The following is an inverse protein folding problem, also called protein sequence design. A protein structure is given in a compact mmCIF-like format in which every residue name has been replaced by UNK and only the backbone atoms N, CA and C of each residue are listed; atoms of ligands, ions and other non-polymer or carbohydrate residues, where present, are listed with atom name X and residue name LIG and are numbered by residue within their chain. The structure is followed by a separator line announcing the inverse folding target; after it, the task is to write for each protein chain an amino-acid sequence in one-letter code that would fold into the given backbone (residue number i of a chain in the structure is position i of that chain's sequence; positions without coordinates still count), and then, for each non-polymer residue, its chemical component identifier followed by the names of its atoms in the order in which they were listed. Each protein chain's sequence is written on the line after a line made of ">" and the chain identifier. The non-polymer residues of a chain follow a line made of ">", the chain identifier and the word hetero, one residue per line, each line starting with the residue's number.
data_IF_881379625102
#
_entry.id   IF_881379625102
#
_cell.length_a   1.000
_cell.length_b   1.000
_cell.length_c   1.000
_cell.angle_alpha   90.00
_cell.angle_beta   90.00
_cell.angle_gamma   90.00
#
_symmetry.space_group_name_H-M   'P 1'
#
loop_
_entity.id
_entity.type
_entity.pdbx_description
1 polymer ?
#
# COMPACT_ATOMS: atom_id res chain seq x y z
N UNK A 1 19.45 -10.27 16.79
CA UNK A 1 20.39 -9.72 15.57
C UNK A 1 19.10 -10.92 14.33
N UNK A 2 18.75 -10.19 13.50
CA UNK A 2 17.75 -10.52 12.76
C UNK A 2 18.31 -11.63 11.31
N UNK A 3 17.55 -12.61 11.51
CA UNK A 3 18.62 -13.62 10.51
C UNK A 3 18.71 -13.01 8.93
N UNK A 4 19.36 -13.28 8.31
CA UNK A 4 19.30 -12.53 6.55
C UNK A 4 18.16 -13.36 6.20
N UNK A 5 17.74 -12.67 5.21
CA UNK A 5 16.91 -12.99 4.23
C UNK A 5 17.46 -13.88 3.17
N UNK A 6 16.78 -15.09 2.93
CA UNK A 6 17.17 -16.08 2.21
C UNK A 6 16.26 -15.83 0.85
N UNK A 7 16.64 -15.65 -0.54
CA UNK A 7 16.42 -15.49 -1.66
C UNK A 7 15.93 -16.76 -2.07
N UNK A 8 14.99 -17.42 -2.67
CA UNK A 8 14.44 -18.45 -3.30
C UNK A 8 14.23 -18.22 -4.71
N UNK A 9 14.24 -19.19 -5.52
CA UNK A 9 13.55 -19.31 -7.26
C UNK A 9 13.30 -18.24 -7.21
N UNK A 10 13.87 -17.37 -7.98
CA UNK A 10 13.33 -15.98 -9.07
C UNK A 10 13.48 -16.44 -10.61
N UNK A 11 12.17 -16.60 -11.32
CA UNK A 11 12.22 -17.33 -12.62
C UNK A 11 12.13 -15.73 -13.35
N UNK A 12 11.62 -14.95 -12.62
CA UNK A 12 11.79 -13.34 -13.74
C UNK A 12 12.17 -12.72 -13.38
N UNK A 13 13.45 -12.95 -12.57
CA UNK A 13 14.76 -11.80 -11.83
C UNK A 13 13.67 -10.83 -10.94
N UNK A 14 12.64 -11.07 -10.47
CA UNK A 14 12.51 -9.72 -10.16
C UNK A 14 12.94 -9.13 -8.80
N UNK A 15 13.32 -7.83 -8.98
CA UNK A 15 13.99 -6.60 -8.18
C UNK A 15 13.48 -5.65 -7.58
N UNK A 16 11.74 -5.54 -7.28
CA UNK A 16 11.51 -4.85 -6.24
C UNK A 16 10.54 -3.87 -7.35
N UNK A 17 9.99 -3.01 -6.76
CA UNK A 17 9.18 -1.82 -7.48
C UNK A 17 9.92 -1.10 -8.59
N UNK A 18 8.95 -0.68 -9.30
CA UNK A 18 10.01 -0.10 -10.51
C UNK A 18 8.86 1.32 -10.35
N UNK A 19 7.28 1.31 -10.14
CA UNK A 19 6.33 1.89 -9.99
C UNK A 19 5.07 2.14 -9.65
N UNK A 20 4.35 3.03 -8.97
CA UNK A 20 3.13 2.97 -9.10
C UNK A 20 2.25 3.84 -9.88
N UNK A 21 0.86 2.92 -10.61
CA UNK A 21 0.54 4.23 -11.78
C UNK A 21 -0.98 4.80 -10.67
N UNK A 22 -1.52 5.78 -10.74
CA UNK A 22 -2.72 6.42 -10.49
C UNK A 22 -3.47 6.30 -11.55
N UNK A 23 -4.72 6.27 -11.43
CA UNK A 23 -5.91 6.79 -12.36
C UNK A 23 -6.91 7.78 -11.44
N UNK A 24 -6.72 8.99 -12.71
CA UNK A 24 -7.75 10.11 -12.15
C UNK A 24 -8.20 10.79 -13.53
N UNK A 25 -9.13 11.18 -13.46
CA UNK A 25 -9.60 12.31 -14.06
C UNK A 25 -9.34 13.64 -14.44
N UNK A 26 -8.92 14.71 -13.44
CA UNK A 26 -7.74 15.44 -12.85
C UNK A 26 -7.11 15.03 -12.44
N UNK A 27 -6.08 15.85 -12.62
CA UNK A 27 -4.35 16.07 -11.84
C UNK A 27 -4.51 16.55 -10.62
N UNK A 28 -5.28 18.11 -10.57
CA UNK A 28 -5.34 18.40 -9.38
C UNK A 28 -5.24 18.58 -7.78
N UNK A 29 -6.10 17.84 -7.76
CA UNK A 29 -5.56 17.03 -6.31
C UNK A 29 -4.61 16.11 -6.19
N UNK A 30 -4.60 15.30 -7.25
CA UNK A 30 -3.34 14.19 -7.25
C UNK A 30 -2.09 15.05 -7.27
N UNK A 31 -1.88 16.24 -7.36
CA UNK A 31 -0.72 17.19 -7.88
C UNK A 31 -1.13 17.31 -6.38
N UNK A 32 -1.87 18.28 -5.55
CA UNK A 32 -2.29 18.51 -3.97
C UNK A 32 -1.10 17.30 -3.32
N UNK A 33 -1.84 16.33 -3.01
CA UNK A 33 -1.73 15.02 -2.09
C UNK A 33 -0.42 14.86 -2.42
N UNK A 34 0.50 14.77 -3.99
CA UNK A 34 1.45 13.97 -3.93
C UNK A 34 2.65 15.01 -3.65
N UNK A 35 2.66 16.46 -3.96
CA UNK A 35 2.77 17.85 -3.05
C UNK A 35 3.30 17.62 -1.92
N UNK A 36 1.94 17.62 -0.95
CA UNK A 36 2.22 17.06 0.58
C UNK A 36 3.08 16.58 0.86
N UNK A 37 2.56 15.42 0.09
CA UNK A 37 3.58 13.78 0.74
C UNK A 37 5.49 14.18 0.50
N UNK A 38 5.58 15.03 -0.06
CA UNK A 38 6.94 16.02 -0.63
C UNK A 38 7.32 15.37 -2.11
N UNK A 39 6.73 14.51 -3.21
CA UNK A 39 7.24 14.00 -4.39
C UNK A 39 7.31 15.93 -5.30
N UNK A 40 8.59 15.74 -5.76
CA UNK A 40 8.78 16.30 -7.14
C UNK A 40 8.21 16.09 -8.01
N UNK A 41 7.14 17.27 -8.78
CA UNK A 41 6.68 16.73 -10.57
C UNK A 41 7.83 16.86 -11.38
N UNK A 42 8.12 15.69 -12.22
CA UNK A 42 9.41 15.89 -13.29
C UNK A 42 8.43 15.80 -14.91
N UNK A 43 8.39 16.76 -15.37
CA UNK A 43 8.10 16.14 -17.27
C UNK A 43 9.09 15.74 -17.99
N UNK A 44 9.19 14.75 -18.03
CA UNK A 44 10.55 14.09 -18.78
C UNK A 44 9.71 13.95 -20.02
N UNK A 45 10.43 14.26 -21.30
CA UNK A 45 10.34 14.09 -23.11
C UNK A 45 9.41 12.46 -22.89
N UNK A 46 10.42 11.53 -22.56
CA UNK A 46 10.45 10.43 -22.49
C UNK A 46 8.47 9.44 -22.31
N UNK A 47 8.12 10.54 -21.42
CA UNK A 47 6.63 10.20 -20.87
C UNK A 47 5.71 10.41 -21.57
N UNK A 48 6.03 11.68 -22.06
CA UNK A 48 4.94 12.46 -23.18
C UNK A 48 4.21 13.51 -22.23
N UNK A 49 2.69 12.49 -22.41
CA UNK A 49 2.00 13.24 -21.14
C UNK A 49 1.41 12.90 -19.75
N UNK A 50 2.15 11.55 -19.61
CA UNK A 50 2.60 11.17 -18.38
C UNK A 50 2.92 12.13 -17.06
N UNK A 51 2.73 11.83 -16.41
CA UNK A 51 3.56 12.71 -14.99
C UNK A 51 3.97 11.83 -14.15
N UNK A 52 5.14 12.18 -14.04
CA UNK A 52 6.04 11.39 -12.75
C UNK A 52 6.35 12.33 -11.68
N UNK A 53 5.94 11.59 -10.40
CA UNK A 53 6.25 12.10 -9.36
C UNK A 53 7.45 11.54 -8.21
N UNK A 54 8.05 12.02 -8.06
CA UNK A 54 9.29 11.46 -7.63
C UNK A 54 10.24 12.23 -6.40
N UNK A 55 10.42 10.77 -5.32
CA UNK A 55 10.88 10.65 -3.88
C UNK A 55 11.87 9.57 -3.60
N UNK A 56 13.35 10.06 -3.53
CA UNK A 56 14.06 8.92 -3.11
C UNK A 56 13.97 8.01 -4.14
N UNK A 57 13.67 6.61 -3.72
CA UNK A 57 13.77 5.31 -4.76
C UNK A 57 11.90 5.07 -5.12
N UNK A 58 11.13 6.48 -4.83
CA UNK A 58 9.88 6.08 -4.76
C UNK A 58 9.34 6.76 -6.13
N UNK A 59 8.67 6.16 -7.19
CA UNK A 59 8.19 6.91 -8.33
C UNK A 59 6.80 6.70 -8.99
N UNK A 60 6.15 7.67 -9.17
CA UNK A 60 4.48 7.46 -8.62
C UNK A 60 4.37 8.35 -10.40
N UNK A 61 3.28 7.38 -11.01
CA UNK A 61 3.00 8.18 -12.78
C UNK A 61 1.27 8.43 -12.80
N UNK A 62 1.29 8.94 -13.39
CA UNK A 62 -0.30 9.55 -13.86
C UNK A 62 -0.28 9.52 -14.77
N UNK A 63 -1.21 8.69 -15.44
CA UNK A 63 -1.40 9.13 -17.27
C UNK A 63 -3.25 9.60 -17.48
N UNK A 64 -2.86 10.67 -17.80
CA UNK A 64 -3.83 12.12 -17.93
C UNK A 64 -4.30 12.39 -19.33
N UNK A 65 -3.04 11.57 -20.28
CA UNK A 65 -4.14 11.07 -21.65
C UNK A 65 -5.26 10.84 -21.43
N UNK A 66 -6.32 11.51 -22.83
CA UNK A 66 -7.71 11.19 -23.08
C UNK A 66 -7.20 10.18 -23.79
N UNK A 67 -8.43 8.90 -23.63
CA UNK A 67 -8.48 7.38 -23.76
C UNK A 67 -7.34 6.30 -23.30
N UNK A 68 -6.39 6.84 -22.53
CA UNK A 68 -5.18 6.12 -21.76
C UNK A 68 -6.41 5.07 -20.96
N UNK A 69 -5.12 4.00 -20.37
CA UNK A 69 -5.90 2.73 -19.34
C UNK A 69 -6.35 4.02 -18.30
N UNK A 70 -5.15 4.73 -17.78
CA UNK A 70 -5.23 5.19 -16.52
C UNK A 70 -7.03 6.57 -16.47
N UNK A 71 -7.11 6.81 -17.32
CA UNK A 71 -8.29 7.48 -17.42
C UNK A 71 -9.00 6.70 -17.80
N UNK A 72 -9.55 6.01 -18.52
CA UNK A 72 -10.77 5.05 -18.76
C UNK A 72 -10.77 3.91 -17.14
N UNK A 73 -9.80 3.64 -16.34
CA UNK A 73 -9.82 3.53 -15.66
C UNK A 73 -10.29 4.69 -14.08
N UNK A 74 -10.31 5.47 -14.09
CA UNK A 74 -10.64 6.79 -12.95
C UNK A 74 -11.85 6.91 -13.45
N UNK A 75 -12.85 6.93 -14.46
CA UNK A 75 -14.33 7.05 -15.37
C UNK A 75 -15.04 6.51 -14.33
N UNK A 76 -14.13 4.60 -14.33
CA UNK A 76 -15.15 3.48 -13.35
C UNK A 76 -14.75 3.58 -11.74
N UNK A 77 -13.85 3.53 -11.34
CA UNK A 77 -13.04 3.64 -9.92
C UNK A 77 -12.62 5.38 -9.20
N UNK A 78 -13.07 6.28 -9.71
CA UNK A 78 -12.58 7.29 -9.61
C UNK A 78 -10.85 7.56 -9.17
N UNK A 79 -10.17 8.33 -8.27
CA UNK A 79 -8.94 8.52 -8.15
C UNK A 79 -8.83 7.06 -6.96
N UNK A 80 -7.54 6.28 -8.14
CA UNK A 80 -7.29 4.99 -7.22
C UNK A 80 -5.99 4.77 -8.16
N UNK A 81 -5.05 3.66 -7.41
CA UNK A 81 -4.11 2.97 -7.89
C UNK A 81 -4.49 1.95 -9.01
N UNK A 82 -4.07 1.96 -10.30
CA UNK A 82 -4.82 1.43 -11.21
C UNK A 82 -3.33 0.62 -11.98
N UNK A 83 -2.21 0.58 -12.00
CA UNK A 83 -1.00 -0.14 -11.93
C UNK A 83 -0.13 -0.22 -11.46
N UNK A 84 0.80 -1.13 -11.18
CA UNK A 84 2.19 -1.61 -10.65
C UNK A 84 3.63 -1.74 -11.56
N UNK A 85 4.13 -1.45 -11.54
CA UNK A 85 5.57 -1.71 -12.23
C UNK A 85 6.52 -2.75 -11.25
N UNK A 86 7.10 -3.71 -11.82
CA UNK A 86 7.59 -4.37 -10.96
C UNK A 86 8.98 -4.29 -11.86
N UNK A 87 10.19 -4.43 -11.32
CA UNK A 87 11.35 -4.77 -11.88
C UNK A 87 12.05 -5.78 -12.51
N UNK A 88 11.86 -6.65 -13.25
CA UNK A 88 12.46 -8.18 -13.86
C UNK A 88 13.64 -7.86 -14.66
N UNK A 89 14.24 -9.32 -14.86
CA UNK A 89 15.78 -9.08 -15.41
C UNK A 89 15.45 -8.85 -16.78
N UNK A 90 14.04 -9.31 -17.59
CA UNK A 90 13.90 -9.27 -18.78
C UNK A 90 12.33 -9.23 -19.11
N UNK A 91 11.84 -8.08 -19.92
CA UNK A 91 10.39 -8.09 -19.65
C UNK A 91 9.71 -9.17 -20.79
N UNK A 92 10.49 -9.35 -21.79
CA UNK A 92 10.03 -9.89 -22.65
C UNK A 92 10.21 -11.55 -22.31
N UNK A 93 10.72 -12.13 -21.63
CA UNK A 93 11.01 -13.41 -21.38
C UNK A 93 9.97 -13.24 -20.01
N UNK A 94 10.48 -12.49 -19.36
CA UNK A 94 9.45 -12.35 -18.39
C UNK A 94 7.62 -12.36 -18.75
N UNK A 95 7.22 -11.99 -19.89
CA UNK A 95 5.88 -11.69 -20.41
C UNK A 95 5.39 -13.12 -20.89
N UNK A 96 6.65 -13.60 -21.61
CA UNK A 96 6.69 -15.32 -21.88
C UNK A 96 6.46 -16.36 -21.14
N UNK A 97 6.94 -15.94 -19.97
CA UNK A 97 6.83 -16.91 -18.90
C UNK A 97 5.25 -16.77 -18.15
N UNK A 98 5.17 -15.86 -17.98
CA UNK A 98 3.49 -15.10 -16.98
C UNK A 98 2.63 -15.94 -18.48
N UNK A 99 2.50 -15.67 -19.57
CA UNK A 99 1.71 -16.26 -20.18
C UNK A 99 1.30 -17.34 -19.92
N UNK A 100 2.64 -18.47 -20.37
CA UNK A 100 2.82 -19.60 -20.27
C UNK A 100 2.26 -20.33 -18.71
N UNK A 101 2.06 -19.70 -17.55
CA UNK A 101 1.81 -19.78 -16.52
C UNK A 101 0.04 -18.92 -16.25
N UNK A 102 -0.67 -19.12 -17.59
CA UNK A 102 -1.91 -18.46 -17.21
C UNK A 102 -2.33 -17.26 -17.21
N UNK A 103 -1.47 -16.33 -16.89
CA UNK A 103 -1.49 -14.47 -16.95
C UNK A 103 -2.56 -14.04 -18.46
N UNK A 104 -3.26 -13.28 -17.90
CA UNK A 104 -3.60 -12.67 -19.75
C UNK A 104 -2.69 -11.07 -19.55
N UNK A 105 -2.43 -11.29 -20.92
CA UNK A 105 -1.45 -9.27 -21.62
C UNK A 105 -2.56 -8.43 -21.47
N UNK A 106 -2.40 -7.75 -20.99
CA UNK A 106 -3.10 -6.23 -20.98
C UNK A 106 -2.97 -5.87 -22.50
N UNK A 107 -3.91 -5.59 -23.45
CA UNK A 107 -4.06 -4.69 -24.79
C UNK A 107 -4.59 -3.24 -24.59
N UNK A 108 -3.83 -2.35 -23.68
CA UNK A 108 -4.43 -1.28 -23.71
C UNK A 108 -3.30 -0.07 -24.10
N UNK A 109 -4.00 1.17 -24.38
CA UNK A 109 -2.67 2.72 -24.37
C UNK A 109 -2.13 2.27 -22.68
N UNK A 110 -1.28 2.10 -22.54
CA UNK A 110 -0.50 2.07 -20.86
C UNK A 110 0.32 3.71 -21.29
N UNK A 111 0.29 3.77 -19.90
CA UNK A 111 1.25 4.84 -19.27
C UNK A 111 2.60 4.90 -19.92
N UNK A 112 3.32 3.89 -20.18
CA UNK A 112 4.55 3.27 -20.42
C UNK A 112 4.84 2.58 -21.47
N UNK A 113 5.69 2.62 -22.12
CA UNK A 113 5.70 1.29 -23.16
C UNK A 113 6.32 0.16 -22.87
N UNK A 114 5.86 -0.83 -21.91
CA UNK A 114 6.54 -1.81 -21.20
C UNK A 114 5.15 -2.87 -21.81
N UNK A 115 5.84 -4.14 -21.61
CA UNK A 115 4.80 -5.63 -21.30
C UNK A 115 4.10 -5.63 -20.55
N UNK A 116 2.64 -6.40 -20.27
CA UNK A 116 2.29 -5.79 -19.05
C UNK A 116 1.00 -7.25 -19.11
N UNK A 117 0.72 -7.10 -18.00
CA UNK A 117 -0.55 -8.50 -16.99
C UNK A 117 -1.36 -7.71 -16.44
N UNK A 118 -2.65 -8.51 -16.26
CA UNK A 118 -3.80 -7.99 -15.34
C UNK A 118 -3.29 -8.68 -14.23
N UNK A 119 -3.50 -7.76 -12.98
CA UNK A 119 -3.32 -7.79 -12.12
C UNK A 119 -4.48 -7.99 -11.04
N UNK A 120 -4.67 -7.26 -9.95
CA UNK A 120 -5.97 -7.67 -8.94
C UNK A 120 -6.52 -6.44 -9.44
N UNK A 121 -7.77 -6.57 -9.51
CA UNK A 121 -9.60 -5.78 -9.65
C UNK A 121 -9.01 -4.76 -11.31
N UNK A 122 -8.80 -5.65 -12.31
CA UNK A 122 -8.33 -5.04 -13.73
C UNK A 122 -7.20 -4.30 -13.60
N UNK A 123 -6.31 -4.34 -12.36
CA UNK A 123 -5.34 -2.97 -12.48
C UNK A 123 -3.80 -3.67 -13.31
N UNK A 124 -2.99 -3.10 -13.62
CA UNK A 124 -2.11 -3.50 -14.44
C UNK A 124 -0.76 -3.85 -13.81
N UNK A 125 0.32 -5.39 -14.43
CA UNK A 125 1.10 -5.37 -13.86
C UNK A 125 1.86 -4.88 -14.85
N UNK A 126 2.85 -4.00 -14.80
CA UNK A 126 4.29 -3.29 -16.06
C UNK A 126 5.52 -4.71 -15.99
N UNK A 127 5.78 -5.03 -16.82
CA UNK A 127 7.12 -5.75 -16.77
C UNK A 127 8.20 -5.06 -17.32
N UNK A 128 9.26 -4.15 -16.19
CA UNK A 128 10.08 -3.29 -16.62
C UNK A 128 11.60 -4.13 -16.22
N UNK A 129 12.36 -4.01 -17.15
CA UNK A 129 13.75 -4.51 -17.35
C UNK A 129 14.82 -2.87 -17.84
N UNK A 130 14.33 -2.04 -18.08
CA UNK A 130 15.13 -0.88 -18.42
C UNK A 130 14.21 -0.07 -17.48
N UNK A 131 15.23 0.88 -16.56
CA UNK A 131 15.07 1.77 -16.13
C UNK A 131 13.90 2.95 -16.98
N UNK A 132 12.70 3.48 -16.39
CA UNK A 132 11.61 4.38 -17.22
C UNK A 132 12.46 5.62 -17.42
N UNK A 133 13.19 5.98 -18.75
CA UNK A 133 14.05 6.75 -19.09
C UNK A 133 13.96 8.08 -18.13
N UNK A 134 15.15 8.31 -17.08
CA UNK A 134 15.16 9.21 -15.80
C UNK A 134 16.23 10.02 -15.67
N UNK A 135 16.36 10.50 -16.81
CA UNK A 135 17.39 11.59 -16.81
C UNK A 135 16.51 13.18 -17.32
N UNK A 136 15.65 13.19 -16.89
CA UNK A 136 14.95 14.47 -16.46
C UNK A 136 15.21 14.77 -15.00
N UNK A 137 16.24 15.55 -14.78
CA UNK A 137 16.22 16.63 -13.85
C UNK A 137 15.75 16.97 -12.73
N UNK A 138 15.48 16.48 -11.78
CA UNK A 138 16.07 17.33 -10.61
C UNK A 138 15.65 16.68 -8.88
N UNK A 139 16.51 15.95 -8.39
CA UNK A 139 16.57 15.55 -7.07
C UNK A 139 16.46 16.84 -6.63
N UNK A 140 15.87 17.46 -6.83
CA UNK A 140 15.18 18.40 -5.47
C UNK A 140 14.56 18.15 -3.94
N UNK A 141 15.89 17.90 -3.29
CA UNK A 141 15.39 17.07 -1.53
C UNK A 141 15.05 18.17 -1.05
N UNK A 142 14.88 19.67 -1.47
CA UNK A 142 14.14 20.36 -0.28
C UNK A 142 12.92 20.35 0.42
N UNK A 143 12.19 19.49 -0.78
CA UNK A 143 10.76 18.81 -0.87
C UNK A 143 10.52 17.90 -0.39
N UNK A 144 11.53 16.95 0.32
CA UNK A 144 11.55 15.95 0.68
C UNK A 144 11.02 15.64 1.97
N UNK A 145 9.99 14.60 2.28
CA UNK A 145 9.50 14.49 3.61
C UNK A 145 10.33 13.40 3.95
N UNK A 146 11.61 12.21 4.07
CA UNK A 146 12.39 11.40 4.73
C UNK A 146 11.62 9.97 3.94
N UNK A 147 10.81 10.05 3.33
CA UNK A 147 10.29 9.05 2.54
C UNK A 147 11.06 8.55 1.51
N UNK A 148 11.22 7.39 1.59
CA UNK A 148 12.58 6.10 1.00
C UNK A 148 12.30 5.65 -0.29
N UNK A 149 11.36 4.79 -0.22
CA UNK A 149 11.01 3.18 -0.90
C UNK A 149 9.52 3.14 -0.65
N UNK A 150 8.87 2.37 -1.38
CA UNK A 150 7.82 1.34 -1.26
C UNK A 150 8.48 0.31 -0.13
N UNK A 151 7.30 0.34 0.81
CA UNK A 151 7.41 -1.00 1.63
C UNK A 151 6.78 -2.27 1.26
N UNK A 152 5.04 -1.94 0.88
CA UNK A 152 4.24 -2.91 0.34
C UNK A 152 3.10 -1.94 -0.14
N UNK A 153 2.34 -3.19 -0.64
CA UNK A 153 1.17 -2.98 -1.08
C UNK A 153 -0.38 -3.43 -0.55
N UNK A 154 -0.71 -3.18 0.01
CA UNK A 154 -2.50 -3.57 0.56
C UNK A 154 -3.12 -3.90 -0.86
N UNK A 155 -4.01 -4.81 -0.54
CA UNK A 155 -5.16 -5.18 -1.73
C UNK A 155 -6.50 -5.51 -0.80
N UNK A 156 -7.85 -5.27 -0.93
CA UNK A 156 -8.65 -5.60 -0.95
C UNK A 156 -9.68 -6.47 -2.50
N UNK A 157 -9.93 -7.58 -1.62
CA UNK A 157 -10.22 -8.35 -2.49
C UNK A 157 -11.70 -9.27 -2.02
N UNK A 158 -12.66 -9.58 -3.31
CA UNK A 158 -13.71 -10.08 -2.90
C UNK A 158 -14.19 -11.60 -1.93
N UNK A 159 -15.27 -11.75 -1.64
CA UNK A 159 -15.29 -12.69 -0.77
C UNK A 159 -14.96 -14.14 -1.57
N UNK A 160 -13.96 -15.17 -1.24
CA UNK A 160 -13.69 -16.36 -2.18
C UNK A 160 -12.39 -15.59 -3.17
N UNK A 161 -11.96 -14.83 -3.38
CA UNK A 161 -10.95 -14.50 -4.28
C UNK A 161 -9.38 -14.17 -4.05
N UNK A 162 -8.78 -14.50 -2.16
CA UNK A 162 -7.77 -14.61 -1.74
C UNK A 162 -7.01 -15.92 -2.21
N UNK A 163 -7.09 -17.29 -2.42
CA UNK A 163 -6.87 -18.02 -2.84
C UNK A 163 -6.27 -17.98 -4.57
N UNK A 164 -7.61 -17.14 -4.75
CA UNK A 164 -7.20 -17.24 -6.67
C UNK A 164 -5.67 -16.43 -6.63
N UNK A 165 -6.09 -14.85 -6.18
CA UNK A 165 -4.63 -13.85 -6.12
C UNK A 165 -3.59 -14.90 -5.85
N UNK A 166 -3.52 -15.64 -4.10
CA UNK A 166 -2.45 -16.31 -4.02
C UNK A 166 -2.11 -17.33 -4.71
N UNK A 167 -2.05 -17.80 -5.53
CA UNK A 167 -1.76 -18.88 -6.71
C UNK A 167 -1.89 -17.97 -7.99
N UNK A 168 -2.13 -16.88 -8.11
CA UNK A 168 -1.19 -16.26 -9.41
C UNK A 168 -0.47 -15.63 -9.04
N UNK A 169 -0.05 -15.19 -8.13
CA UNK A 169 1.29 -14.74 -7.13
C UNK A 169 2.74 -15.56 -7.69
N UNK A 170 1.93 -16.80 -6.92
CA UNK A 170 3.00 -17.97 -6.81
C UNK A 170 3.18 -19.04 -8.23
N UNK A 171 2.07 -18.75 -9.25
CA UNK A 171 2.25 -19.36 -10.11
C UNK A 171 3.71 -18.40 -11.29
N UNK A 172 2.62 -17.36 -11.45
CA UNK A 172 3.64 -16.08 -11.89
C UNK A 172 4.59 -15.71 -11.73
N UNK A 173 4.72 -15.31 -10.71
CA UNK A 173 6.01 -14.84 -10.10
C UNK A 173 7.11 -15.32 -8.98
N UNK A 174 6.36 -16.77 -8.38
CA UNK A 174 6.90 -17.79 -7.36
C UNK A 174 7.20 -17.00 -6.11
N UNK A 175 5.91 -15.81 -5.65
CA UNK A 175 5.87 -15.61 -4.82
C UNK A 175 5.42 -16.74 -3.63
N UNK A 176 5.58 -16.55 -2.12
CA UNK A 176 5.64 -17.14 -1.22
C UNK A 176 4.73 -16.56 0.04
N UNK A 177 3.54 -17.11 0.68
CA UNK A 177 2.78 -17.06 1.75
C UNK A 177 3.88 -16.57 2.71
N UNK A 178 4.00 -15.75 3.65
CA UNK A 178 4.92 -15.56 4.34
C UNK A 178 3.77 -15.77 6.18
N UNK A 179 2.93 -14.87 5.48
CA UNK A 179 1.94 -14.85 7.00
C UNK A 179 1.00 -14.72 6.65
N UNK A 180 -0.42 -15.32 7.43
CA UNK A 180 -1.83 -15.23 7.32
C UNK A 180 -2.35 -14.44 8.93
N UNK A 181 -3.07 -13.88 9.27
CA UNK A 181 -3.78 -12.80 9.94
C UNK A 181 -5.38 -13.00 9.92
N UNK A 182 -6.17 -13.65 11.05
CA UNK A 182 -7.48 -13.27 10.79
C UNK A 182 -8.05 -12.41 12.26
N UNK A 183 -8.83 -11.84 11.91
CA UNK A 183 -9.73 -10.82 13.30
C UNK A 183 -11.20 -11.02 13.07
N UNK A 184 -11.80 -10.69 13.66
CA UNK A 184 -13.39 -10.75 13.54
C UNK A 184 -13.68 -9.89 14.96
N UNK A 185 -14.65 -8.87 14.68
CA UNK A 185 -15.18 -8.09 15.38
C UNK A 185 -17.05 -8.85 15.46
N UNK A 186 -17.98 -8.01 16.03
CA UNK A 186 -19.36 -7.97 15.88
C UNK A 186 -19.62 -7.87 14.67
N UNK A 187 -19.38 -7.23 13.86
CA UNK A 187 -19.97 -6.63 12.43
C UNK A 187 -19.08 -7.01 11.37
N UNK A 188 -17.63 -7.43 11.48
CA UNK A 188 -16.80 -8.05 10.36
C UNK A 188 -15.91 -8.93 10.57
N UNK A 189 -15.44 -10.00 10.20
CA UNK A 189 -14.44 -10.74 9.67
C UNK A 189 -13.24 -10.43 8.64
N UNK A 190 -12.47 -10.61 8.88
CA UNK A 190 -11.08 -10.08 8.09
C UNK A 190 -9.87 -11.33 8.00
N UNK A 191 -9.84 -11.84 6.89
CA UNK A 191 -8.73 -12.22 6.65
C UNK A 191 -7.80 -11.44 5.78
N UNK A 192 -6.19 -11.63 6.46
CA UNK A 192 -5.41 -10.88 5.21
C UNK A 192 -4.03 -12.68 5.24
N UNK A 193 -3.72 -12.49 3.88
CA UNK A 193 -2.61 -13.24 3.64
C UNK A 193 -1.45 -12.45 2.96
N UNK A 194 -0.30 -12.43 3.60
CA UNK A 194 1.07 -11.87 3.09
C UNK A 194 1.71 -12.52 2.13
N UNK A 195 2.39 -11.97 1.13
CA UNK A 195 3.30 -12.44 0.11
C UNK A 195 4.14 -12.11 -0.06
N UNK A 196 5.16 -12.35 -0.16
CA UNK A 196 6.62 -12.00 -0.63
C UNK A 196 7.55 -12.65 -1.53
N UNK A 197 8.33 -11.76 -2.48
CA UNK A 197 8.84 -12.29 -3.72
C UNK A 197 9.91 -12.75 -3.57
N UNK A 198 10.31 -13.27 -4.79
CA UNK A 198 11.24 -14.71 -4.13
C UNK A 198 13.12 -13.62 -3.92
N UNK A 199 12.92 -12.31 -3.67
CA UNK A 199 14.25 -11.40 -3.56
C UNK A 199 13.76 -10.30 -2.35
N UNK A 200 12.84 -10.33 -1.97
CA UNK A 200 12.28 -10.00 -0.85
C UNK A 200 12.30 -8.81 -0.67
N UNK A 201 11.97 -8.10 -1.64
CA UNK A 201 11.54 -6.66 -2.24
C UNK A 201 10.31 -6.22 -2.64
N UNK A 202 9.42 -7.14 -2.72
CA UNK A 202 8.00 -6.99 -2.56
C UNK A 202 7.29 -7.88 -2.23
N UNK A 203 6.06 -7.04 -1.34
CA UNK A 203 5.37 -7.56 -0.11
C UNK A 203 4.08 -7.57 -0.84
N UNK A 204 2.99 -7.85 -0.96
CA UNK A 204 1.88 -7.86 -1.28
C UNK A 204 0.83 -8.47 0.13
N UNK A 205 0.06 -7.73 0.43
CA UNK A 205 -1.11 -7.92 1.49
C UNK A 205 -2.35 -8.28 0.43
N UNK A 206 -2.96 -9.12 0.67
CA UNK A 206 -4.08 -9.63 0.48
C UNK A 206 -5.23 -9.59 0.88
N UNK A 207 -6.53 -8.61 1.54
CA UNK A 207 -6.90 -8.71 2.43
C UNK A 207 -8.85 -9.12 2.39
N UNK A 208 -9.57 -10.12 2.74
CA UNK A 208 -11.08 -10.47 2.52
C UNK A 208 -12.05 -9.46 3.91
N UNK A 209 -12.69 -9.15 3.36
CA UNK A 209 -13.60 -8.73 4.65
C UNK A 209 -14.34 -9.36 4.33
N UNK A 210 -15.53 -9.82 5.33
CA UNK A 210 -16.99 -10.84 5.54
C UNK A 210 -17.69 -10.40 6.15
N UNK A 211 -18.77 -9.44 6.23
CA UNK A 211 -19.41 -8.47 7.15
C UNK A 211 -20.13 -9.69 7.57
N UNK A 212 -20.55 -9.90 9.04
CA UNK A 212 -21.03 -10.63 9.83
C UNK A 212 -22.73 -9.77 9.87
N UNK A 213 -23.87 -10.44 9.41
CA UNK A 213 -25.22 -9.81 9.27
C UNK A 213 -25.19 -9.23 8.20
N UNK A 214 -25.59 -9.76 7.24
CA UNK A 214 -27.17 -9.20 6.34
C UNK A 214 -27.52 -10.15 4.99
N UNK A 215 -27.90 -11.43 4.83
CA UNK A 215 -28.35 -12.40 4.31
C UNK A 215 -29.74 -12.24 3.94
N UNK A 216 -30.38 -11.10 4.70
CA UNK A 216 -31.49 -10.45 4.33
C UNK A 216 -31.82 -9.09 3.82
N UNK A 217 -31.71 -8.88 3.06
CA UNK A 217 -32.01 -7.19 2.44
C UNK A 217 -31.06 -6.57 2.27
N UNK A 218 -31.50 -5.93 1.07
CA UNK A 218 -30.99 -4.64 0.63
C UNK A 218 -31.89 -3.79 1.45
N UNK A 219 -31.60 -3.21 2.23
CA UNK A 219 -32.47 -1.79 2.93
C UNK A 219 -31.73 -0.78 2.83
N UNK A 220 -32.12 0.29 2.07
CA UNK A 220 -31.14 1.37 2.36
C UNK A 220 -31.17 2.21 3.58
N UNK A 221 -30.17 2.59 3.93
CA UNK A 221 -29.90 3.57 4.84
C UNK A 221 -28.31 3.93 5.34
N UNK A 222 -26.75 3.37 4.43
CA UNK A 222 -25.79 4.17 4.11
C UNK A 222 -26.08 4.64 2.60
N UNK A 223 -25.76 5.86 2.28
CA UNK A 223 -25.55 6.96 1.64
C UNK A 223 -23.74 7.29 1.51
N UNK A 224 -23.31 6.57 1.69
CA UNK A 224 -21.78 6.79 1.95
C UNK A 224 -21.16 5.05 1.38
N UNK A 225 -21.77 4.26 0.67
CA UNK A 225 -21.58 3.42 -0.30
C UNK A 225 -19.73 3.72 -0.45
N UNK A 226 -18.86 3.09 -0.15
CA UNK A 226 -17.76 3.24 -0.33
C UNK A 226 -17.25 2.89 -2.34
N UNK A 227 -17.61 3.28 -2.90
CA UNK A 227 -17.18 3.56 -4.33
C UNK A 227 -16.89 2.38 -5.12
N UNK A 228 -15.95 1.56 -4.31
CA UNK A 228 -15.00 0.37 -4.49
C UNK A 228 -15.93 -0.74 -4.37
N UNK A 229 -17.11 -1.09 -5.11
CA UNK A 229 -17.40 -2.79 -5.49
C UNK A 229 -16.42 -3.81 -6.18
N UNK A 230 -15.57 -4.27 -4.97
CA UNK A 230 -14.70 -5.05 -6.15
C UNK A 230 -13.22 -5.40 -5.45
N UNK A 231 -12.77 -6.09 -6.62
CA UNK A 231 -11.27 -6.42 -5.81
C UNK A 231 -10.01 -4.97 -6.59
N UNK A 232 -9.50 -4.65 -5.31
CA UNK A 232 -8.18 -3.18 -5.75
C UNK A 232 -7.28 -3.39 -4.93
N UNK A 233 -6.66 -2.14 -5.48
CA UNK A 233 -5.29 -1.81 -4.59
C UNK A 233 -5.85 -0.77 -3.21
N UNK A 234 -5.79 -1.19 -2.30
CA UNK A 234 -6.22 -0.04 -1.14
C UNK A 234 -5.61 1.01 -0.87
N UNK A 235 -3.92 0.59 -0.56
CA UNK A 235 -2.92 1.52 0.12
C UNK A 235 -2.15 1.14 -0.08
N UNK A 236 -1.09 2.02 -0.06
CA UNK A 236 0.12 1.93 -0.85
C UNK A 236 1.39 2.25 0.93
N UNK A 237 2.04 1.14 1.27
CA UNK A 237 2.89 1.89 2.21
C UNK A 237 4.48 2.39 1.85
N UNK A 238 4.85 3.52 2.67
CA UNK A 238 5.65 4.05 2.14
C UNK A 238 6.41 4.10 3.10
N UNK A 239 8.00 3.86 3.32
CA UNK A 239 9.24 3.08 4.05
C UNK A 239 9.82 4.78 4.28
N UNK A 240 10.26 5.35 5.51
CA UNK A 240 10.89 6.10 6.47
C UNK A 240 12.10 5.58 7.29
N UNK A 241 13.32 6.31 7.29
CA UNK A 241 14.12 5.72 8.15
C UNK A 241 14.15 6.92 9.17
N UNK A 242 13.31 8.14 9.47
CA UNK A 242 12.59 8.60 10.79
C UNK A 242 11.41 9.07 10.75
N UNK A 243 10.64 8.15 11.31
CA UNK A 243 8.91 8.34 10.86
C UNK A 243 8.45 9.32 11.54
N UNK A 244 9.04 9.59 13.26
CA UNK A 244 8.25 10.62 13.95
C UNK A 244 8.84 11.91 13.05
N UNK A 245 10.11 11.76 12.31
CA UNK A 245 10.16 13.48 11.64
C UNK A 245 9.61 13.28 10.53
N UNK A 246 9.55 12.52 9.75
CA UNK A 246 8.35 12.16 8.65
C UNK A 246 7.09 12.94 9.05
N UNK A 247 6.28 12.04 10.20
CA UNK A 247 4.91 12.57 10.52
C UNK A 247 5.22 14.03 10.81
N UNK A 248 5.46 14.31 11.71
CA UNK A 248 5.89 15.94 11.94
C UNK A 248 5.82 16.92 11.31
N UNK A 249 6.70 16.42 10.14
CA UNK A 249 6.88 17.16 8.92
C UNK A 249 5.73 17.15 7.64
N UNK A 250 4.59 16.28 7.60
CA UNK A 250 3.87 16.11 6.66
C UNK A 250 2.70 16.80 7.31
N UNK A 251 2.52 16.65 8.96
CA UNK A 251 1.50 17.46 9.59
C UNK A 251 1.68 18.79 9.68
N UNK A 252 2.58 19.47 9.27
CA UNK A 252 3.26 20.95 9.57
C UNK A 252 3.02 21.12 7.89
N UNK A 253 2.90 20.06 6.87
CA UNK A 253 2.48 20.47 5.31
C UNK A 253 0.87 19.90 5.17
N UNK A 254 -0.40 19.96 6.50
CA UNK A 254 -1.18 19.66 6.46
C UNK A 254 -1.94 18.70 6.47
N UNK A 255 -0.82 17.18 6.41
CA UNK A 255 -1.37 16.30 6.23
C UNK A 255 -2.26 15.48 7.68
N UNK A 256 -3.53 15.00 7.27
CA UNK A 256 -4.32 14.06 7.95
C UNK A 256 -3.59 12.84 8.25
N UNK A 257 -3.82 12.23 9.72
CA UNK A 257 -3.38 10.77 10.07
C UNK A 257 -4.43 10.41 10.80
N UNK A 258 -4.96 9.20 10.98
CA UNK A 258 -5.77 8.59 11.49
C UNK A 258 -5.65 8.51 13.07
N UNK A 259 -6.00 8.91 14.10
CA UNK A 259 -5.90 9.06 15.60
C UNK A 259 -5.88 7.18 16.36
N UNK A 260 -5.36 7.01 17.38
CA UNK A 260 -5.19 6.01 17.84
C UNK A 260 -5.79 6.26 19.56
N UNK A 261 -6.34 6.00 20.12
CA UNK A 261 -7.36 6.50 22.04
C UNK A 261 -5.40 6.40 22.42
N UNK A 262 -5.63 7.31 23.97
CA UNK A 262 -4.43 6.94 24.58
C UNK A 262 -4.65 5.86 25.43
N UNK A 263 -5.56 4.84 25.40
CA UNK A 263 -5.75 3.57 26.00
C UNK A 263 -4.49 2.86 25.17
N UNK A 264 -4.52 2.94 23.99
CA UNK A 264 -3.13 2.53 22.99
C UNK A 264 -1.89 2.19 23.94
N UNK A 265 -1.54 3.56 23.88
CA UNK A 265 0.10 3.94 24.37
C UNK A 265 -0.10 3.13 25.73
N UNK A 266 -0.72 3.53 26.97
CA UNK A 266 -0.98 3.14 28.15
C UNK A 266 -0.93 1.47 28.46
N UNK A 267 -1.51 0.72 27.16
CA UNK A 267 -0.88 -0.63 27.61
C UNK A 267 0.19 -0.66 26.45
N UNK A 268 0.95 -0.31 25.96
CA UNK A 268 1.87 -0.65 25.30
C UNK A 268 2.81 -1.71 25.57
N UNK A 269 3.31 -1.08 26.87
CA UNK A 269 4.41 -1.28 27.79
C UNK A 269 4.14 -2.92 28.11
N UNK A 270 2.86 -3.38 28.44
CA UNK A 270 2.42 -3.93 28.95
C UNK A 270 2.41 -5.65 27.63
N UNK A 271 1.57 -4.95 26.27
CA UNK A 271 1.71 -5.58 25.44
C UNK A 271 3.01 -6.09 24.75
N UNK A 272 3.81 -5.15 24.88
CA UNK A 272 5.77 -5.41 24.26
C UNK A 272 7.00 -5.28 25.07
N UNK A 273 6.92 -5.25 26.16
CA UNK A 273 7.60 -5.12 27.15
C UNK A 273 9.59 -4.81 26.55
N UNK A 274 9.94 -4.16 26.72
CA UNK A 274 10.92 -4.17 26.22
C UNK A 274 11.26 -3.11 24.89
N UNK A 275 10.22 -2.82 23.89
CA UNK A 275 10.38 -2.11 22.75
C UNK A 275 11.23 -1.14 22.45
N UNK A 276 11.62 -0.06 23.67
CA UNK A 276 12.77 0.55 23.31
C UNK A 276 12.55 1.77 22.66
N UNK A 277 11.20 2.33 22.41
CA UNK A 277 10.64 3.45 22.09
C UNK A 277 9.99 4.40 23.27
N UNK A 278 10.14 5.99 22.72
CA UNK A 278 9.15 6.70 23.53
C UNK A 278 7.83 6.73 23.50
N UNK A 279 7.36 6.40 24.36
CA UNK A 279 5.71 5.62 24.71
C UNK A 279 5.27 7.41 24.42
N UNK A 280 5.63 8.16 25.55
CA UNK A 280 4.99 9.92 24.93
C UNK A 280 5.35 10.14 23.83
N UNK A 281 6.61 10.05 22.95
CA UNK A 281 6.16 10.46 21.77
C UNK A 281 5.52 9.54 20.73
N UNK A 282 6.14 8.75 20.86
CA UNK A 282 4.66 8.11 20.15
C UNK A 282 2.97 7.88 20.51
N UNK A 283 2.45 8.45 21.36
CA UNK A 283 1.29 8.91 21.89
C UNK A 283 1.51 10.54 20.90
N UNK A 284 2.22 11.34 21.36
CA UNK A 284 1.92 12.51 20.75
C UNK A 284 2.11 12.39 19.21
N UNK A 285 2.39 11.92 18.04
CA UNK A 285 2.55 10.93 17.05
C UNK A 285 1.63 10.41 16.42
N UNK A 286 1.15 10.16 17.53
CA UNK A 286 -0.42 8.70 17.19
C UNK A 286 0.54 7.84 16.49
N UNK A 287 1.86 7.29 16.60
CA UNK A 287 2.27 6.52 15.89
C UNK A 287 1.99 5.34 16.65
N UNK A 288 1.89 3.78 15.88
CA UNK A 288 1.08 2.59 16.32
C UNK A 288 2.95 1.78 16.33
N UNK A 289 3.28 0.83 17.50
CA UNK A 289 4.41 -0.21 17.32
C UNK A 289 4.09 -1.52 17.28
N UNK A 290 4.50 -2.11 16.52
CA UNK A 290 4.69 -3.49 16.57
C UNK A 290 5.42 -4.11 17.18
N UNK A 291 5.99 -5.56 17.48
CA UNK A 291 7.25 -6.39 17.13
C UNK A 291 7.47 -7.42 16.95
N UNK A 292 8.45 -7.88 16.50
CA UNK A 292 8.46 -9.34 15.52
C UNK A 292 8.98 -10.28 16.87
N UNK A 293 9.00 -11.48 17.09
CA UNK A 293 9.47 -12.26 17.95
C UNK A 293 11.13 -12.48 18.12
N UNK A 294 11.97 -11.65 16.97
CA UNK A 294 13.01 -11.52 17.18
C UNK A 294 13.79 -10.52 17.20
N UNK A 295 12.73 -9.23 18.23
CA UNK A 295 13.38 -8.05 18.79
C UNK A 295 13.77 -7.13 17.88
N UNK A 296 13.09 -6.78 16.88
CA UNK A 296 13.11 -5.76 16.66
C UNK A 296 11.85 -4.95 16.73
N UNK A 297 11.47 -3.55 15.90
CA UNK A 297 10.07 -2.95 15.99
C UNK A 297 9.43 -2.22 14.79
N UNK A 298 8.77 -2.42 14.44
CA UNK A 298 7.43 -1.83 13.51
C UNK A 298 7.06 -0.67 13.62
N UNK A 299 7.61 0.55 13.04
CA UNK A 299 6.11 1.76 13.44
C UNK A 299 5.56 1.93 11.82
N UNK A 300 4.34 2.18 12.65
CA UNK A 300 3.22 2.32 11.16
C UNK A 300 2.52 3.31 11.90
N UNK A 301 2.28 4.37 10.80
CA UNK A 301 0.99 5.31 10.96
C UNK A 301 0.17 5.43 9.76
N UNK A 302 -0.92 5.86 9.41
CA UNK A 302 -2.04 5.82 8.17
C UNK A 302 -2.59 7.48 8.52
N UNK A 303 -2.45 7.38 6.86
CA UNK A 303 -3.13 8.80 6.62
C UNK A 303 -4.87 8.69 6.60
N UNK A 304 -5.45 9.75 7.32
CA UNK A 304 -6.69 9.85 6.83
C UNK A 304 -7.30 9.29 5.33
N UNK A 305 -8.47 9.55 5.04
CA UNK A 305 -8.86 9.11 3.32
C UNK A 305 -8.55 10.51 3.10
N UNK A 306 -8.05 10.29 1.99
CA UNK A 306 -7.43 11.50 0.86
C UNK A 306 -8.41 11.84 -0.30
N UNK A 307 -8.46 11.39 -1.12
CA UNK A 307 -9.39 10.99 -2.54
C UNK A 307 -9.63 9.99 -2.78
N UNK A 308 -11.02 9.68 -2.93
CA UNK A 308 -11.69 8.26 -3.58
C UNK A 308 -11.64 7.36 -3.17
N UNK A 309 -11.17 7.32 -1.44
CA UNK A 309 -10.57 6.13 -0.49
C UNK A 309 -9.27 6.19 -0.42
N UNK A 310 -8.57 6.34 -1.22
CA UNK A 310 -6.83 6.38 -0.97
C UNK A 310 -6.47 6.62 0.28
N UNK A 311 -5.81 6.20 0.63
CA UNK A 311 -4.82 6.72 1.94
C UNK A 311 -3.51 5.91 1.58
N UNK A 312 -2.47 6.91 2.40
CA UNK A 312 -1.07 5.85 2.45
C UNK A 312 -0.60 5.45 3.99
N UNK A 313 -0.23 4.27 3.94
CA UNK A 313 0.36 4.12 5.69
C UNK A 313 2.21 4.51 5.20
N UNK A 314 2.61 4.71 6.59
CA UNK A 314 4.14 5.34 6.69
C UNK A 314 4.63 4.50 7.82
N UNK A 315 5.82 3.63 7.01
CA UNK A 315 6.07 2.45 7.80
C UNK A 315 7.74 2.74 8.55
N UNK A 316 8.00 2.42 9.72
CA UNK A 316 9.94 2.38 9.60
C UNK A 316 10.01 0.85 10.45
N UNK A 317 10.69 0.23 9.81
CA UNK A 317 11.11 -0.93 9.96
C UNK A 317 12.36 -1.27 10.73
N UNK A 318 12.19 -1.15 12.56
CA UNK A 318 13.65 -1.08 12.99
C UNK A 318 14.01 -2.61 13.84
N UNK A 319 15.01 -3.70 12.56
CA UNK A 319 15.13 -5.00 12.69
C UNK A 319 13.85 -5.86 12.62
N UNK A 320 12.50 -5.51 12.61
CA UNK A 320 11.38 -6.13 11.79
C UNK A 320 10.85 -6.25 10.82
N UNK A 321 11.22 -7.37 10.06
CA UNK A 321 10.50 -7.90 8.78
C UNK A 321 9.18 -7.98 8.71
N UNK A 322 8.46 -7.92 9.98
CA UNK A 322 6.97 -8.89 10.04
C UNK A 322 5.95 -7.77 9.48
N UNK A 323 4.38 -7.45 9.21
CA UNK A 323 3.87 -7.09 8.59
C UNK A 323 2.42 -6.34 9.65
N UNK A 324 3.12 -6.10 11.35
CA UNK A 324 2.06 -5.49 12.18
C UNK A 324 0.84 -5.90 12.28
N UNK A 325 0.62 -6.92 11.96
CA UNK A 325 -0.38 -7.82 12.73
C UNK A 325 -1.32 -7.62 14.41
N UNK A 326 -0.12 -7.45 15.26
CA UNK A 326 -0.63 -6.82 16.43
C UNK A 326 -0.82 -5.57 16.06
N UNK A 327 -0.43 -4.12 15.54
CA UNK A 327 -1.21 -3.00 15.23
C UNK A 327 -2.75 -3.25 15.39
N UNK A 328 -3.05 -3.87 14.28
CA UNK A 328 -4.55 -3.43 14.43
C UNK A 328 -5.20 -3.70 15.39
N UNK A 329 -4.99 -5.11 15.62
CA UNK A 329 -5.77 -5.76 16.76
C UNK A 329 -5.84 -4.77 17.67
N UNK A 330 -4.33 -4.53 18.17
CA UNK A 330 -4.60 -3.98 19.97
C UNK A 330 -5.09 -2.50 19.24
N UNK A 331 -5.06 -1.99 18.32
CA UNK A 331 -5.80 -0.75 17.84
C UNK A 331 -7.38 -0.56 18.30
N UNK A 332 -7.69 -1.84 17.33
CA UNK A 332 -9.40 -2.26 17.86
C UNK A 332 -9.72 -2.40 19.38
N UNK A 333 -8.86 -3.28 20.03
CA UNK A 333 -8.89 -3.60 20.94
C UNK A 333 -9.40 -2.40 22.00
N UNK A 334 -8.02 -1.53 21.76
CA UNK A 334 -7.84 -0.04 22.77
C UNK A 334 -9.00 0.89 22.43
N UNK A 335 -9.22 1.06 21.23
CA UNK A 335 -11.32 1.79 20.73
C UNK A 335 -12.45 0.88 21.64
N UNK A 336 -12.28 -0.43 21.88
CA UNK A 336 -13.59 -0.83 22.25
C UNK A 336 -13.61 -0.97 23.95
N UNK A 337 -12.38 -0.62 24.86
CA UNK A 337 -11.80 -0.26 25.86
C UNK A 337 -12.38 1.46 26.15
N UNK A 338 -11.88 1.92 25.40
CA UNK A 338 -12.28 3.50 25.46
C UNK A 338 -13.67 3.89 25.57
N UNK A 339 -14.86 3.28 24.25
CA UNK A 339 -15.72 2.81 24.41
C UNK A 339 -16.57 2.70 26.04
N UNK A 340 -16.13 1.46 25.95
CA UNK A 340 -16.76 1.12 28.18
C UNK A 340 -16.19 1.92 28.87
N UNK A 341 -14.91 2.99 29.06
CA UNK A 341 -14.82 3.86 30.08
C UNK A 341 -15.73 5.33 29.95
N UNK A 342 -15.86 5.27 28.59
CA UNK A 342 -16.54 6.72 28.19
C UNK A 342 -17.70 6.23 27.03
N UNK A 343 -18.62 5.80 27.12
CA UNK A 343 -19.48 5.32 26.01
C UNK A 343 -20.10 6.95 25.31
N UNK A 344 -19.77 7.83 25.94
CA UNK A 344 -20.71 9.19 25.03
C UNK A 344 -19.82 9.44 23.90
N UNK A 345 -18.40 8.81 23.73
CA UNK A 345 -17.40 9.07 22.84
C UNK A 345 -17.36 8.39 21.45
N UNK A 346 -18.48 7.56 20.91
CA UNK A 346 -18.40 6.68 19.68
C UNK A 346 -19.40 7.53 19.01
N UNK A 347 -18.86 8.48 18.34
CA UNK A 347 -19.32 8.91 17.10
C UNK A 347 -18.05 9.57 16.44
N UNK A 348 -17.65 8.39 15.10
CA UNK A 348 -16.55 9.18 14.31
C UNK A 348 -16.99 7.98 12.79
#
# INVERSE_FOLDING_TARGET
>A
MSQPFTPWDNPLGVAGFAFIEYAATDLADLDHVFTQLGFGSAGGAALGQTRRYHQADIDLLVDARPDSFGQRYAQSHGVSICGVGIRVANAQAALAHALAQGAKQVAASLAIDAPAIHGIGDTVIYLVDTAPDTTADTTDTSTSTGLRSIDHLTCQVRRGQLDSYVDFFARVFNFRERAVTAGSSDAAQIVARVLESPCGKLCITLAETNTVGNEIGQDAADEARDVREGDHIRHLALQSDDLYASVETLRARGMGFLDAPQTYYELLDSRLPGHGEDTERLAATRILVDSSLDGGVLLQIFTTTLLGGLFFELVQRKGDNGFGHGNFAALFESIELDRQRDPSSAGY
#
